data_IF_920365910012
#
_entry.id   IF_920365910012
#
_cell.length_a   1.000
_cell.length_b   1.000
_cell.length_c   1.000
_cell.angle_alpha   90.00
_cell.angle_beta   90.00
_cell.angle_gamma   90.00
#
_symmetry.space_group_name_H-M   'P 1'
#
loop_
_entity.id
_entity.type
_entity.pdbx_description
1 polymer ?
#
# COMPACT_ATOMS: atom_id res chain seq x y z
N UNK A 1 -10.39 -11.29 5.19
CA UNK A 1 -10.97 -10.17 6.64
C UNK A 1 -12.04 -9.22 6.00
N UNK A 2 -11.66 -8.10 5.01
CA UNK A 2 -12.56 -6.80 5.03
C UNK A 2 -13.53 -7.06 3.78
N UNK A 3 -13.58 -8.39 3.03
CA UNK A 3 -14.30 -8.77 1.94
C UNK A 3 -15.19 -9.13 2.67
N UNK A 4 -15.10 -9.92 3.52
CA UNK A 4 -16.52 -10.88 4.82
C UNK A 4 -16.36 -9.74 5.34
N UNK A 5 -16.32 -8.77 6.20
CA UNK A 5 -17.00 -7.71 6.66
C UNK A 5 -17.76 -7.00 5.94
N UNK A 6 -17.00 -6.40 4.14
CA UNK A 6 -17.99 -5.42 3.12
C UNK A 6 -18.96 -6.41 3.27
N UNK A 7 -19.03 -7.91 2.97
CA UNK A 7 -20.49 -8.57 2.99
C UNK A 7 -20.90 -9.20 4.14
N UNK A 8 -20.76 -8.53 4.90
CA UNK A 8 -21.65 -8.13 6.38
C UNK A 8 -21.70 -9.94 7.43
N UNK A 9 -20.78 -10.51 6.95
CA UNK A 9 -20.49 -11.85 7.41
C UNK A 9 -19.88 -12.16 8.95
N UNK A 10 -20.12 -12.55 9.94
CA UNK A 10 -20.01 -12.60 10.96
C UNK A 10 -18.41 -12.94 11.20
N UNK A 11 -17.30 -12.42 11.25
CA UNK A 11 -15.70 -12.62 11.54
C UNK A 11 -14.87 -12.75 12.95
N UNK A 12 -14.37 -13.60 12.61
CA UNK A 12 -13.39 -13.45 14.37
C UNK A 12 -12.05 -13.86 13.56
N UNK A 13 -11.33 -12.31 14.04
CA UNK A 13 -10.24 -11.94 13.56
C UNK A 13 -9.11 -11.71 15.29
N UNK A 14 -8.00 -12.56 15.07
CA UNK A 14 -6.87 -12.66 16.09
C UNK A 14 -5.41 -11.57 15.61
N UNK A 15 -5.46 -10.63 16.38
CA UNK A 15 -4.01 -9.49 15.83
C UNK A 15 -3.22 -9.88 17.01
N UNK A 16 -1.60 -9.54 16.23
CA UNK A 16 -0.60 -9.50 16.83
C UNK A 16 0.63 -10.04 16.22
N UNK A 17 1.66 -8.89 16.59
CA UNK A 17 1.78 -7.96 17.59
C UNK A 17 1.23 -6.66 16.62
N UNK A 18 0.46 -6.60 15.41
CA UNK A 18 -0.72 -5.65 14.85
C UNK A 18 -1.43 -4.76 15.27
N UNK A 19 -1.41 -3.70 15.52
CA UNK A 19 -2.73 -3.07 15.95
C UNK A 19 -3.99 -3.02 15.60
N UNK A 20 -5.41 -4.00 15.81
CA UNK A 20 -6.26 -4.28 14.87
C UNK A 20 -6.97 -2.53 15.00
N UNK A 21 -6.77 -1.67 15.38
CA UNK A 21 -7.57 -0.03 14.90
C UNK A 21 -7.37 0.43 13.66
N UNK A 22 -5.80 -0.25 13.19
CA UNK A 22 -5.31 -0.47 11.80
C UNK A 22 -5.27 -1.26 10.91
N UNK A 23 -5.63 -2.42 11.38
CA UNK A 23 -5.01 -3.37 10.55
C UNK A 23 -6.69 -4.65 10.35
N UNK A 24 -7.54 -4.12 11.58
CA UNK A 24 -8.39 -5.11 11.78
C UNK A 24 -9.91 -4.59 10.86
N UNK A 25 -10.98 -5.69 11.03
CA UNK A 25 -11.96 -5.73 9.75
C UNK A 25 -12.48 -3.73 10.13
N UNK A 26 -12.58 -3.50 8.98
CA UNK A 26 -13.62 -2.16 8.86
C UNK A 26 -15.41 -2.43 8.95
N UNK A 27 -16.41 -1.54 9.55
CA UNK A 27 -16.00 -0.91 10.67
C UNK A 27 -15.15 -1.75 12.41
N UNK A 28 -14.35 -1.40 12.56
CA UNK A 28 -13.94 -2.21 14.01
C UNK A 28 -14.77 -2.80 14.82
N UNK A 29 -15.56 -2.03 15.17
CA UNK A 29 -16.95 -1.80 15.86
C UNK A 29 -18.09 -2.30 15.68
N UNK A 30 -18.15 -2.88 14.43
CA UNK A 30 -19.04 -3.50 13.81
C UNK A 30 -20.06 -4.56 14.83
N UNK A 31 -20.65 -4.83 15.16
CA UNK A 31 -21.21 -5.87 16.05
C UNK A 31 -21.13 -7.66 15.71
N UNK A 32 -20.86 -7.71 14.34
CA UNK A 32 -20.31 -8.68 13.66
C UNK A 32 -19.09 -8.94 13.28
N UNK A 33 -18.06 -8.45 14.10
CA UNK A 33 -16.49 -8.40 14.33
C UNK A 33 -15.90 -8.66 15.62
N UNK A 34 -15.20 -9.63 16.08
CA UNK A 34 -14.88 -10.11 16.47
C UNK A 34 -13.56 -10.00 16.51
N UNK A 35 -12.78 -9.13 17.28
CA UNK A 35 -11.35 -8.65 17.48
C UNK A 35 -10.83 -9.04 18.26
N UNK A 36 -9.63 -10.31 18.33
CA UNK A 36 -8.82 -10.85 20.08
C UNK A 36 -7.42 -10.26 19.26
N UNK A 37 -7.10 -9.39 20.67
CA UNK A 37 -5.34 -9.01 20.43
C UNK A 37 -4.74 -9.73 21.20
N UNK A 38 -4.07 -10.63 20.35
CA UNK A 38 -2.75 -11.59 20.91
C UNK A 38 -2.23 -10.23 22.18
N UNK A 39 -1.25 -11.51 23.11
CA UNK A 39 -0.64 -10.70 24.29
C UNK A 39 0.75 -10.44 22.77
N UNK A 40 1.58 -8.84 23.54
CA UNK A 40 2.63 -8.15 23.22
C UNK A 40 3.57 -9.29 22.80
N UNK A 41 4.51 -10.76 23.19
CA UNK A 41 4.70 -11.45 22.83
C UNK A 41 4.38 -12.26 21.55
N UNK A 42 2.90 -11.39 20.85
CA UNK A 42 2.85 -12.18 19.72
C UNK A 42 2.43 -13.82 19.60
N UNK A 43 1.85 -13.58 18.18
CA UNK A 43 1.33 -15.01 17.77
C UNK A 43 1.77 -16.45 18.58
N UNK A 44 3.32 -16.13 17.96
CA UNK A 44 4.28 -17.13 18.05
C UNK A 44 3.90 -17.87 19.81
N UNK A 45 3.98 -17.02 20.69
CA UNK A 45 3.87 -17.29 22.12
C UNK A 45 2.39 -17.60 22.85
N UNK A 46 1.41 -18.04 22.00
CA UNK A 46 0.01 -18.44 22.43
C UNK A 46 0.12 -19.84 22.06
N UNK A 47 -0.75 -20.37 23.28
CA UNK A 47 -0.97 -21.84 23.10
C UNK A 47 -2.26 -22.11 22.57
N UNK A 48 -2.82 -23.23 21.78
CA UNK A 48 -3.44 -23.82 20.80
C UNK A 48 -5.10 -23.09 21.68
N UNK A 49 -5.13 -24.04 23.29
CA UNK A 49 -6.44 -23.75 23.88
C UNK A 49 -6.39 -22.38 24.37
N UNK A 50 -5.49 -21.51 24.91
CA UNK A 50 -5.64 -19.93 24.81
C UNK A 50 -6.16 -19.50 23.85
N UNK A 51 -6.06 -19.75 22.15
CA UNK A 51 -6.12 -19.16 21.20
C UNK A 51 -8.19 -19.50 21.24
N UNK A 52 -8.25 -20.45 21.35
CA UNK A 52 -9.74 -20.95 21.82
C UNK A 52 -10.63 -20.50 22.89
N UNK A 53 -10.00 -20.06 23.82
CA UNK A 53 -10.44 -19.59 25.56
C UNK A 53 -10.60 -18.70 25.00
N UNK A 54 -9.43 -17.25 24.15
CA UNK A 54 -9.99 -16.04 23.60
C UNK A 54 -11.19 -15.50 22.36
N UNK A 55 -11.61 -16.77 21.85
CA UNK A 55 -12.35 -16.93 20.57
C UNK A 55 -13.70 -16.76 21.39
N UNK A 56 -13.60 -18.35 22.33
CA UNK A 56 -15.11 -18.61 22.82
C UNK A 56 -15.37 -17.19 23.52
N UNK A 57 -14.65 -16.34 24.22
CA UNK A 57 -15.00 -15.64 25.06
C UNK A 57 -15.41 -14.23 24.26
N UNK A 58 -14.78 -13.82 23.06
CA UNK A 58 -15.29 -13.11 22.38
C UNK A 58 -16.67 -13.12 21.74
N UNK A 59 -17.24 -14.52 21.03
CA UNK A 59 -18.17 -15.11 20.97
C UNK A 59 -19.60 -15.24 21.99
N UNK A 60 -19.10 -14.91 23.30
CA UNK A 60 -20.22 -15.30 24.10
C UNK A 60 -20.67 -13.76 24.60
N UNK A 61 -20.10 -12.82 24.67
CA UNK A 61 -20.11 -11.53 24.79
C UNK A 61 -21.43 -11.32 24.51
N UNK A 62 -21.39 -11.13 22.64
CA UNK A 62 -22.68 -10.77 22.38
C UNK A 62 -23.72 -11.84 22.03
N UNK A 63 -23.97 -12.83 23.14
CA UNK A 63 -25.29 -13.67 23.23
C UNK A 63 -26.20 -13.12 24.25
N UNK A 64 -25.36 -12.24 25.58
CA UNK A 64 -26.27 -11.30 26.38
C UNK A 64 -27.07 -10.21 25.97
N UNK A 65 -26.71 -9.61 24.68
CA UNK A 65 -27.31 -8.27 23.93
C UNK A 65 -28.28 -7.85 22.81
N UNK A 66 -28.46 -9.92 22.61
CA UNK A 66 -29.44 -9.71 21.35
C UNK A 66 -31.01 -8.98 21.28
N UNK A 67 -31.46 -8.21 20.38
CA UNK A 67 -32.66 -8.22 19.90
C UNK A 67 -32.81 -9.13 18.25
N UNK A 68 -34.41 -8.89 18.29
CA UNK A 68 -34.94 -9.80 17.32
C UNK A 68 -34.84 -8.89 15.69
N UNK A 69 -34.85 -10.19 14.85
CA UNK A 69 -34.78 -10.30 13.41
C UNK A 69 -35.17 -8.48 12.74
N UNK A 70 -34.64 -8.82 11.14
CA UNK A 70 -34.51 -8.06 10.27
C UNK A 70 -35.10 -6.82 9.79
N UNK A 71 -34.77 -6.16 8.66
CA UNK A 71 -35.06 -6.86 7.40
C UNK A 71 -34.12 -6.36 6.22
N UNK A 72 -34.75 -6.91 4.87
CA UNK A 72 -33.84 -7.09 3.55
C UNK A 72 -33.23 -5.24 2.99
N UNK A 73 -32.84 -5.91 1.68
CA UNK A 73 -32.20 -4.85 0.75
C UNK A 73 -32.71 -4.29 0.38
N UNK A 74 -32.11 -2.81 -0.02
CA UNK A 74 -32.34 -1.82 -0.99
C UNK A 74 -31.34 -1.50 -1.60
N UNK A 75 -31.20 -1.70 -2.77
CA UNK A 75 -30.96 -1.30 -4.26
C UNK A 75 -30.59 0.20 -4.50
N UNK A 76 -29.51 0.92 -4.65
CA UNK A 76 -29.62 2.21 -4.65
C UNK A 76 -28.61 2.44 -5.86
N UNK A 77 -29.76 3.09 -6.69
CA UNK A 77 -29.03 3.53 -8.08
C UNK A 77 -27.95 4.98 -8.23
N UNK A 78 -26.47 4.59 -8.53
CA UNK A 78 -25.41 5.42 -8.67
C UNK A 78 -25.96 6.50 -10.45
N UNK A 79 -26.42 7.49 -10.02
CA UNK A 79 -26.34 8.33 -11.23
C UNK A 79 -25.04 8.87 -11.98
N UNK A 80 -25.26 9.13 -13.15
CA UNK A 80 -23.76 9.24 -13.75
C UNK A 80 -23.62 11.07 -13.23
N UNK A 81 -22.12 11.41 -12.95
CA UNK A 81 -21.93 12.76 -12.91
C UNK A 81 -20.86 12.97 -13.99
N UNK A 82 -20.95 14.02 -14.65
CA UNK A 82 -20.22 14.11 -16.09
C UNK A 82 -19.25 15.30 -15.34
N UNK A 83 -17.87 13.66 -16.87
CA UNK A 83 -17.11 14.47 -16.50
C UNK A 83 -16.33 16.12 -17.37
N UNK A 84 -15.89 16.74 -16.45
CA UNK A 84 -15.45 17.94 -17.33
C UNK A 84 -14.47 17.59 -17.54
N UNK A 85 -14.04 18.06 -19.04
CA UNK A 85 -12.90 17.94 -19.77
C UNK A 85 -12.16 19.07 -19.35
N UNK A 86 -11.08 19.34 -18.88
CA UNK A 86 -10.04 20.34 -18.47
C UNK A 86 -8.82 20.08 -19.82
N UNK A 87 -8.49 21.22 -20.48
CA UNK A 87 -7.90 21.45 -21.61
C UNK A 87 -6.10 21.08 -20.90
N UNK A 88 -5.82 20.21 -21.44
CA UNK A 88 -4.29 19.41 -21.20
C UNK A 88 -2.93 20.39 -20.97
N UNK A 89 -3.40 22.07 -21.66
CA UNK A 89 -2.49 22.84 -21.61
C UNK A 89 -3.07 23.51 -20.17
N UNK A 90 -3.69 23.49 -19.72
CA UNK A 90 -4.03 24.59 -18.03
C UNK A 90 -3.54 23.43 -17.36
N UNK A 91 -3.72 22.03 -17.33
CA UNK A 91 -3.17 21.13 -16.19
C UNK A 91 -1.56 21.27 -16.05
N UNK A 92 -0.59 21.60 -17.35
CA UNK A 92 0.37 21.79 -17.29
C UNK A 92 0.92 22.49 -16.65
N UNK A 93 0.57 23.55 -16.34
CA UNK A 93 0.74 24.47 -15.39
C UNK A 93 0.53 24.36 -13.62
N UNK A 94 -0.23 23.32 -13.68
CA UNK A 94 -1.06 22.94 -11.97
C UNK A 94 -0.06 22.69 -11.10
N UNK A 95 0.25 22.99 -10.09
CA UNK A 95 1.44 22.61 -8.89
C UNK A 95 1.60 21.04 -8.87
N UNK A 96 2.71 20.38 -8.74
CA UNK A 96 2.39 18.89 -8.45
C UNK A 96 2.22 18.68 -7.05
N UNK A 97 0.78 17.99 -6.56
CA UNK A 97 1.09 17.63 -5.18
C UNK A 97 1.18 16.30 -5.22
N UNK A 98 1.34 15.46 -3.60
CA UNK A 98 1.77 14.14 -3.58
C UNK A 98 0.23 13.97 -2.46
N UNK A 99 -0.16 12.90 -2.97
CA UNK A 99 -1.46 12.71 -2.15
C UNK A 99 -1.38 10.91 -1.80
N UNK A 100 -1.96 10.70 -0.56
CA UNK A 100 -2.07 9.13 -0.10
C UNK A 100 -2.60 8.65 -0.83
N UNK A 101 -3.21 7.13 -0.73
CA UNK A 101 -3.75 6.50 -1.55
C UNK A 101 -4.83 6.38 -1.64
N UNK A 102 -5.90 6.62 -2.18
CA UNK A 102 -7.90 6.69 -2.12
C UNK A 102 -7.91 5.46 -3.68
N UNK A 103 -8.93 4.85 -3.43
CA UNK A 103 -9.30 3.62 -4.49
C UNK A 103 -9.47 4.20 -5.79
N UNK A 104 -9.60 5.82 -5.82
CA UNK A 104 -9.31 6.33 -7.56
C UNK A 104 -7.91 6.27 -8.01
N UNK A 105 -7.22 6.20 -7.21
CA UNK A 105 -5.46 5.92 -7.48
C UNK A 105 -5.01 4.57 -8.39
N UNK A 106 -6.34 3.49 -8.29
CA UNK A 106 -5.87 1.84 -8.19
C UNK A 106 -5.41 1.86 -10.18
N UNK A 107 -6.49 2.74 -10.86
CA UNK A 107 -6.53 2.60 -11.98
C UNK A 107 -4.99 3.49 -12.56
N UNK A 108 -4.76 4.86 -12.21
CA UNK A 108 -3.96 5.19 -12.83
C UNK A 108 -2.36 4.65 -12.00
N UNK A 109 -2.48 3.88 -10.69
CA UNK A 109 -1.05 3.38 -10.14
C UNK A 109 -0.65 2.21 -11.27
N UNK A 110 -1.81 1.57 -11.54
CA UNK A 110 -1.65 0.60 -12.68
C UNK A 110 -1.15 0.53 -14.12
N UNK A 111 -1.92 1.84 -14.87
CA UNK A 111 -1.87 2.01 -16.08
C UNK A 111 -0.06 2.82 -15.89
N UNK A 112 0.23 3.80 -14.99
CA UNK A 112 1.74 4.18 -15.11
C UNK A 112 2.69 3.07 -15.11
N UNK A 113 2.81 2.40 -13.95
CA UNK A 113 3.52 1.17 -13.85
C UNK A 113 3.54 0.17 -14.95
N UNK A 114 2.41 -0.42 -15.76
CA UNK A 114 2.64 -1.30 -16.85
C UNK A 114 2.88 -0.28 -18.09
N UNK A 115 2.96 0.90 -18.38
CA UNK A 115 3.32 1.52 -19.51
C UNK A 115 4.77 1.84 -19.37
N UNK A 116 5.79 1.49 -18.23
CA UNK A 116 7.08 1.79 -17.82
C UNK A 116 7.10 0.05 -17.97
N UNK A 117 6.96 -0.74 -17.21
CA UNK A 117 7.15 -2.22 -17.42
C UNK A 117 7.50 -2.55 -18.84
N UNK A 118 6.23 -2.30 -19.32
CA UNK A 118 6.25 -2.87 -20.73
C UNK A 118 7.10 -1.49 -21.85
N UNK A 119 8.02 -1.00 -21.61
CA UNK A 119 8.37 0.15 -22.16
C UNK A 119 9.99 -0.66 -22.17
N UNK A 120 10.05 -1.25 -20.81
CA UNK A 120 11.71 -1.62 -20.59
C UNK A 120 11.71 -3.04 -20.86
N UNK A 121 10.92 -3.59 -20.49
CA UNK A 121 11.14 -4.96 -19.51
C UNK A 121 9.58 -6.04 -19.83
N UNK A 122 9.18 -7.21 -19.37
CA UNK A 122 7.91 -8.13 -19.64
C UNK A 122 7.80 -7.79 -18.14
N UNK A 123 6.37 -7.86 -18.24
CA UNK A 123 5.27 -7.71 -17.44
C UNK A 123 5.46 -9.73 -16.87
N UNK A 124 5.83 -9.26 -15.33
CA UNK A 124 5.89 -10.59 -14.86
C UNK A 124 4.85 -10.81 -13.67
N UNK A 125 5.00 -12.03 -13.02
CA UNK A 125 3.68 -12.39 -12.11
C UNK A 125 3.44 -11.48 -10.92
N UNK A 126 3.92 -11.27 -10.35
CA UNK A 126 4.22 -10.46 -9.11
C UNK A 126 4.26 -9.18 -9.83
N UNK A 127 4.08 -8.47 -10.70
CA UNK A 127 3.34 -7.19 -11.32
C UNK A 127 2.17 -7.26 -11.98
N UNK A 128 1.75 -7.66 -12.01
CA UNK A 128 0.22 -8.54 -12.20
C UNK A 128 -0.46 -8.52 -11.26
N UNK A 129 -0.42 -9.46 -10.14
CA UNK A 129 -0.68 -8.73 -8.67
C UNK A 129 -0.44 -7.84 -7.81
N UNK A 130 0.13 -7.26 -8.09
CA UNK A 130 0.64 -5.95 -7.07
C UNK A 130 -0.56 -4.91 -8.07
N UNK A 131 -0.32 -5.12 -9.26
CA UNK A 131 -1.27 -3.70 -9.75
C UNK A 131 -2.59 -4.00 -10.39
N UNK A 132 -3.03 -5.53 -10.24
CA UNK A 132 -4.17 -5.62 -10.53
C UNK A 132 -5.48 -5.12 -8.88
N UNK A 133 -4.84 -5.29 -8.11
CA UNK A 133 -5.42 -4.82 -6.36
C UNK A 133 -4.17 -4.26 -5.85
N UNK A 134 -3.51 -3.21 -6.22
CA UNK A 134 -2.76 -2.36 -4.73
C UNK A 134 -3.37 -2.23 -3.72
N UNK A 135 -4.99 -2.24 -3.20
CA UNK A 135 -5.29 -2.17 -2.33
C UNK A 135 -4.70 -3.65 -1.06
N UNK A 136 -5.07 -4.78 -2.05
CA UNK A 136 -4.84 -5.66 -1.36
C UNK A 136 -3.62 -6.57 -1.55
N UNK A 137 -2.78 -5.92 -2.33
CA UNK A 137 -1.76 -6.68 -2.88
C UNK A 137 0.07 -5.59 -1.78
N UNK A 138 -0.68 -4.36 -1.90
CA UNK A 138 0.46 -3.47 -1.13
C UNK A 138 -0.45 -2.97 0.50
N UNK A 139 -1.00 -2.17 0.26
CA UNK A 139 -2.15 -1.37 1.47
C UNK A 139 -1.91 -2.50 2.73
N UNK A 140 -2.81 -3.32 2.30
CA UNK A 140 -3.30 -4.53 3.29
C UNK A 140 -2.31 -5.08 3.89
N UNK A 141 -1.02 -4.99 3.56
CA UNK A 141 0.15 -5.84 3.74
C UNK A 141 1.14 -4.95 4.91
N UNK A 142 0.67 -3.21 4.45
CA UNK A 142 0.86 -2.63 5.80
C UNK A 142 2.24 -1.88 5.10
N UNK A 143 2.07 -1.91 3.53
CA UNK A 143 2.73 -1.22 2.51
C UNK A 143 1.57 -0.05 2.60
N UNK A 144 2.29 1.54 1.97
CA UNK A 144 1.63 2.62 1.38
C UNK A 144 2.09 3.19 0.03
N UNK A 145 0.74 3.71 -0.54
CA UNK A 145 1.02 4.11 -2.15
C UNK A 145 0.70 5.56 -2.06
N UNK A 146 1.83 6.60 -2.74
CA UNK A 146 1.46 8.06 -2.93
C UNK A 146 1.19 8.29 -4.46
N UNK A 147 0.47 9.25 -4.52
CA UNK A 147 0.37 9.57 -5.78
C UNK A 147 0.30 11.45 -6.38
N UNK A 148 1.67 11.52 -7.37
CA UNK A 148 1.33 12.84 -7.13
C UNK A 148 0.32 13.17 -8.50
N UNK A 149 0.18 14.58 -8.34
CA UNK A 149 -1.45 14.78 -8.77
C UNK A 149 -1.24 16.06 -9.60
N UNK A 150 -1.65 16.26 -10.57
CA UNK A 150 -1.58 17.94 -11.47
C UNK A 150 -2.84 17.97 -11.80
N UNK A 151 -3.31 19.50 -11.44
CA UNK A 151 -4.79 19.86 -11.96
C UNK A 151 -5.93 18.69 -11.62
N UNK A 152 -5.43 17.98 -10.72
CA UNK A 152 -6.28 16.73 -10.36
C UNK A 152 -6.35 15.39 -10.90
N UNK A 153 -5.51 15.57 -12.23
CA UNK A 153 -4.97 14.03 -12.71
C UNK A 153 -3.45 13.40 -12.11
N UNK A 154 -3.74 12.45 -11.87
CA UNK A 154 -2.39 11.47 -11.53
C UNK A 154 -1.61 11.26 -12.52
N UNK A 155 -0.02 12.07 -12.11
CA UNK A 155 0.56 12.31 -13.00
C UNK A 155 1.77 11.44 -12.75
N UNK A 156 2.51 10.91 -11.63
CA UNK A 156 2.92 9.51 -11.65
C UNK A 156 2.63 9.31 -9.78
N UNK A 157 2.76 8.00 -9.78
CA UNK A 157 3.03 7.36 -8.05
C UNK A 157 4.03 6.75 -7.74
N UNK A 158 4.29 6.47 -6.36
CA UNK A 158 4.75 4.93 -6.04
C UNK A 158 4.69 4.61 -4.89
N UNK A 159 5.59 3.54 -4.57
CA UNK A 159 4.94 2.33 -2.89
C UNK A 159 5.78 1.97 -2.11
N UNK A 160 5.90 2.47 -1.10
CA UNK A 160 6.72 1.52 -0.01
C UNK A 160 5.47 0.15 -0.18
N UNK A 161 6.61 -0.97 -0.01
CA UNK A 161 6.11 -2.34 0.29
C UNK A 161 6.91 -3.01 1.04
N UNK A 162 6.03 -2.92 2.65
CA UNK A 162 6.23 -3.62 3.65
C UNK A 162 7.43 -5.18 3.22
N UNK A 163 8.58 -5.51 4.19
CA UNK A 163 9.38 -6.49 3.87
C UNK A 163 9.00 -7.20 5.22
N UNK A 164 9.48 -6.14 6.23
CA UNK A 164 9.42 -6.81 7.85
C UNK A 164 9.31 -5.36 8.62
N UNK A 165 9.22 -5.53 9.72
CA UNK A 165 9.05 -4.10 10.85
C UNK A 165 10.48 -3.68 10.75
N UNK A 166 10.09 -2.23 10.52
CA UNK A 166 11.40 -1.52 10.12
C UNK A 166 12.02 -1.35 8.42
N UNK A 167 11.34 -2.18 7.92
CA UNK A 167 12.04 -2.21 6.52
C UNK A 167 11.15 -2.54 5.37
N UNK A 168 11.30 -1.57 4.38
CA UNK A 168 10.39 -1.10 3.37
C UNK A 168 10.97 -1.52 2.19
N UNK A 169 10.72 -2.17 0.67
CA UNK A 169 10.45 -1.41 -0.40
C UNK A 169 10.43 -0.50 -0.70
N UNK A 170 11.01 0.45 -1.67
CA UNK A 170 10.19 1.66 -2.92
C UNK A 170 10.27 1.00 -3.66
N UNK A 171 8.65 0.87 -4.15
CA UNK A 171 8.78 -0.21 -5.50
C UNK A 171 7.58 0.86 -6.43
N UNK A 172 7.67 0.22 -7.57
CA UNK A 172 6.06 0.93 -8.32
C UNK A 172 6.22 2.56 -8.17
N UNK A 173 7.54 2.74 -8.89
CA UNK A 173 7.81 4.60 -8.86
C UNK A 173 7.67 4.84 -10.72
N UNK A 174 6.66 5.45 -10.93
CA UNK A 174 6.53 5.91 -12.48
C UNK A 174 6.11 7.08 -12.47
N UNK A 175 6.40 7.88 -13.52
CA UNK A 175 6.28 9.22 -14.05
C UNK A 175 5.76 9.02 -15.34
N UNK A 176 4.12 9.64 -15.35
CA UNK A 176 3.83 9.73 -17.10
C UNK A 176 5.11 10.72 -17.90
N UNK A 177 5.12 9.56 -19.19
CA UNK A 177 6.62 10.81 -19.67
C UNK A 177 6.22 11.55 -20.65
N UNK A 178 5.00 12.06 -20.59
CA UNK A 178 4.55 13.57 -21.02
C UNK A 178 4.99 14.37 -19.48
N UNK A 179 5.26 14.30 -18.39
CA UNK A 179 5.47 15.03 -17.54
C UNK A 179 6.88 14.93 -16.60
N UNK A 180 7.90 14.27 -17.49
CA UNK A 180 9.12 13.87 -16.91
C UNK A 180 10.21 15.31 -16.77
N UNK A 181 11.34 14.64 -16.47
CA UNK A 181 11.87 16.48 -16.36
C UNK A 181 11.88 17.67 -15.63
N UNK A 182 10.94 17.11 -14.82
CA UNK A 182 9.81 18.15 -14.08
C UNK A 182 10.17 18.04 -12.09
N UNK A 183 10.91 17.22 -12.20
CA UNK A 183 10.99 17.05 -10.64
C UNK A 183 10.20 16.34 -9.90
N UNK A 184 9.07 15.40 -10.80
CA UNK A 184 8.23 14.66 -10.09
C UNK A 184 8.89 13.36 -9.47
N UNK A 185 9.57 12.78 -10.31
CA UNK A 185 10.25 11.41 -9.24
C UNK A 185 10.47 11.87 -8.08
N UNK A 186 11.65 13.20 -7.80
CA UNK A 186 12.41 13.70 -6.97
C UNK A 186 10.94 14.08 -5.58
N UNK A 187 9.86 14.70 -6.02
CA UNK A 187 9.08 14.78 -5.12
C UNK A 187 8.53 13.52 -4.52
N UNK A 188 8.08 12.12 -5.39
CA UNK A 188 7.96 11.38 -5.04
C UNK A 188 8.50 9.90 -4.08
N UNK A 189 9.87 10.36 -4.52
CA UNK A 189 10.96 9.48 -3.63
C UNK A 189 10.93 10.19 -1.60
N UNK A 190 11.01 11.93 -1.92
CA UNK A 190 10.99 12.14 -0.77
C UNK A 190 9.43 12.22 0.14
N UNK A 191 8.28 12.14 -0.49
CA UNK A 191 7.41 11.69 0.10
C UNK A 191 7.49 9.85 0.77
N UNK A 192 8.01 9.20 -0.21
CA UNK A 192 8.14 7.66 0.33
C UNK A 192 8.96 7.80 1.37
N UNK A 193 10.13 8.39 1.28
CA UNK A 193 11.11 8.25 2.95
C UNK A 193 10.53 9.00 3.77
N UNK A 194 9.79 10.27 3.76
CA UNK A 194 8.95 10.59 4.57
C UNK A 194 7.46 9.86 5.33
N UNK A 195 7.30 9.34 4.56
CA UNK A 195 5.87 8.17 4.81
C UNK A 195 6.57 6.94 5.45
N UNK A 196 7.84 6.53 5.11
CA UNK A 196 8.80 5.25 5.74
C UNK A 196 9.19 5.83 6.99
N UNK A 197 9.51 7.15 7.44
CA UNK A 197 9.99 7.29 8.99
C UNK A 197 8.43 7.44 9.62
N UNK A 198 7.76 7.56 9.27
CA UNK A 198 5.95 7.50 9.30
C UNK A 198 5.85 6.53 10.22
N UNK A 199 5.92 5.49 9.46
CA UNK A 199 5.97 3.94 9.82
C UNK A 199 7.25 3.26 10.49
N UNK A 200 7.82 4.39 11.21
CA UNK A 200 8.83 3.70 11.79
C UNK A 200 10.12 2.94 11.50
N UNK A 201 10.07 3.33 9.99
CA UNK A 201 11.57 2.18 9.13
C UNK A 201 13.07 2.62 9.39
N UNK A 202 13.51 1.76 9.70
CA UNK A 202 15.04 2.19 10.00
C UNK A 202 16.02 1.80 8.59
N UNK A 203 15.06 1.33 7.80
CA UNK A 203 16.14 0.44 6.39
C UNK A 203 14.62 0.75 5.04
N UNK A 204 15.73 1.30 4.03
CA UNK A 204 14.95 1.63 3.02
C UNK A 204 15.56 0.51 1.39
N UNK A 205 14.71 -0.24 1.02
CA UNK A 205 15.70 -1.27 -0.46
C UNK A 205 14.37 -0.33 -1.46
N UNK A 206 15.84 -0.60 -2.15
CA UNK A 206 15.54 -0.33 -4.32
C UNK A 206 16.05 -1.39 -4.79
N UNK A 207 15.10 -2.64 -5.29
CA UNK A 207 15.53 -3.53 -6.65
C UNK A 207 15.43 -2.82 -7.58
N UNK A 208 16.55 -2.87 -8.73
CA UNK A 208 16.37 -1.78 -9.86
C UNK A 208 17.20 -2.82 -10.87
N UNK A 209 17.20 -1.96 -12.06
CA UNK A 209 18.34 -2.88 -13.47
C UNK A 209 19.29 -1.25 -13.64
N UNK A 210 20.28 -2.03 -14.10
CA UNK A 210 21.58 -1.02 -14.51
C UNK A 210 21.55 0.25 -15.38
N UNK A 211 20.43 -0.41 -16.39
CA UNK A 211 20.13 0.07 -17.98
C UNK A 211 19.25 1.19 -17.13
N UNK A 212 18.78 1.34 -16.26
CA UNK A 212 18.00 2.53 -15.80
C UNK A 212 18.44 3.71 -15.46
N UNK A 213 19.23 4.21 -15.92
CA UNK A 213 20.71 5.22 -15.31
C UNK A 213 19.87 6.99 -14.48
N UNK A 214 18.42 7.26 -15.43
CA UNK A 214 18.29 7.96 -14.88
C UNK A 214 17.42 8.03 -13.34
N UNK A 215 17.16 6.65 -13.05
CA UNK A 215 16.67 6.35 -11.67
C UNK A 215 17.75 5.88 -10.49
N UNK A 216 18.66 5.09 -11.21
CA UNK A 216 20.06 5.38 -10.24
C UNK A 216 20.73 6.53 -10.14
N UNK A 217 20.59 7.73 -11.26
CA UNK A 217 20.96 8.49 -10.37
C UNK A 217 20.29 9.58 -9.14
N UNK A 218 19.02 9.78 -9.08
CA UNK A 218 17.80 9.79 -8.32
C UNK A 218 18.03 9.03 -7.23
N UNK A 219 18.39 8.04 -7.30
CA UNK A 219 18.63 7.37 -5.26
C UNK A 219 19.63 7.40 -5.21
N UNK A 220 21.29 7.66 -5.71
CA UNK A 220 22.00 8.06 -5.24
C UNK A 220 22.23 9.57 -4.82
N UNK A 221 21.31 10.42 -5.47
CA UNK A 221 20.96 11.91 -4.89
C UNK A 221 20.00 11.81 -3.61
N UNK A 222 19.58 10.86 -3.39
CA UNK A 222 18.83 10.83 -1.95
C UNK A 222 19.68 9.88 -0.90
N UNK A 223 20.80 9.64 -1.69
CA UNK A 223 21.91 8.60 -0.07
C UNK A 223 21.94 7.36 -0.72
N UNK A 224 20.97 6.87 -1.22
CA UNK A 224 20.97 4.99 -1.54
C UNK A 224 22.58 4.72 -1.51
N UNK A 225 23.05 3.73 -0.90
CA UNK A 225 23.97 2.85 -1.25
C UNK A 225 23.96 1.61 -2.02
N UNK A 226 24.62 1.40 -3.22
CA UNK A 226 24.28 -0.09 -4.01
C UNK A 226 24.92 -0.84 -3.27
N UNK A 227 24.05 -2.27 -3.55
CA UNK A 227 24.39 -3.25 -2.83
C UNK A 227 24.02 -4.71 -3.62
N UNK A 228 24.62 -5.65 -3.62
CA UNK A 228 24.49 -6.78 -4.04
C UNK A 228 23.27 -7.23 -4.43
N UNK A 229 22.58 -7.24 -5.02
CA UNK A 229 21.13 -7.76 -5.21
C UNK A 229 20.69 -9.05 -4.34
N UNK A 230 19.08 -8.99 -3.20
CA UNK A 230 19.11 -10.10 -2.56
C UNK A 230 18.94 -11.74 -3.62
N UNK A 231 19.76 -12.72 -2.84
CA UNK A 231 19.38 -13.87 -3.34
C UNK A 231 17.91 -14.53 -4.07
N UNK A 232 17.33 -14.04 -2.82
CA UNK A 232 15.75 -14.24 -3.14
C UNK A 232 14.70 -12.94 -4.03
N UNK A 233 15.30 -12.22 -4.70
CA UNK A 233 14.55 -11.22 -5.29
C UNK A 233 13.67 -11.85 -6.65
N UNK A 234 12.27 -11.41 -5.95
CA UNK A 234 11.09 -11.76 -7.25
C UNK A 234 10.73 -11.15 -8.26
N UNK A 235 12.32 -10.80 -9.37
CA UNK A 235 12.22 -10.32 -10.32
C UNK A 235 13.36 -10.51 -10.99
N UNK A 236 13.20 -11.07 -12.20
CA UNK A 236 13.90 -11.71 -12.89
C UNK A 236 14.77 -10.45 -13.68
N UNK A 237 14.17 -9.23 -13.68
CA UNK A 237 14.89 -7.75 -14.40
C UNK A 237 16.10 -7.34 -13.15
N UNK A 238 15.73 -7.81 -12.08
CA UNK A 238 16.80 -6.92 -11.16
C UNK A 238 18.45 -7.41 -11.34
N UNK A 239 19.13 -6.48 -11.39
CA UNK A 239 20.34 -6.88 -11.62
C UNK A 239 21.65 -5.86 -10.68
N UNK A 240 21.05 -5.42 -9.71
CA UNK A 240 21.37 -4.34 -8.99
C UNK A 240 20.39 -3.75 -7.45
N UNK A 241 20.91 -3.81 -6.55
CA UNK A 241 20.23 -2.80 -5.43
C UNK A 241 20.66 -1.85 -4.74
N UNK A 242 19.83 -1.52 -4.00
CA UNK A 242 20.34 -0.14 -3.21
C UNK A 242 19.74 0.52 -1.91
N UNK A 243 20.29 0.27 -0.73
CA UNK A 243 19.73 0.17 0.05
C UNK A 243 19.56 1.97 0.84
N UNK A 244 18.95 2.38 1.83
CA UNK A 244 18.95 3.41 2.73
C UNK A 244 19.14 3.06 4.16
N UNK A 245 20.03 3.90 4.63
CA UNK A 245 19.22 3.69 6.25
C UNK A 245 19.12 5.29 6.78
N UNK A 246 17.77 5.08 7.42
CA UNK A 246 16.83 5.89 8.26
C UNK A 246 17.39 6.21 9.65
N UNK A 247 18.57 7.14 9.63
CA UNK A 247 19.14 7.81 11.16
C UNK A 247 17.70 8.27 11.79
N UNK A 248 17.35 8.11 12.80
CA UNK A 248 16.05 8.54 13.81
C UNK A 248 16.75 10.29 13.80
N UNK A 249 15.80 11.12 13.42
CA UNK A 249 16.24 12.86 13.70
C UNK A 249 16.42 12.78 15.02
N UNK A 250 17.48 13.36 15.32
CA UNK A 250 18.02 13.61 16.70
C UNK A 250 17.36 14.65 17.56
#
# INVERSE_FOLDING_TARGET
MHLAAALGTELVAIFGPTPPERFGPWPLDNPRHYVVQAPASGLAGLEVGEVFALVEAALAADREEAPAEAPAETTASIQSVAKGKSSAADAREAPIEIKLFEPRHAEPFRRLNLDWIERFFEVEEQDRRMLGDPQQAIIAHGGEIVAAEAGGEVVGVGALQFIEPGYYEIAKMAVDPAWQGRGIGRKIMARLIERARELDAVRLLILTNTRLGPALHLYREFGFQEIPTPKDSHYQRVDISFELQLTPES
#
